data_IF_642482068342
#
_entry.id   IF_642482068342
#
_cell.length_a   1.000
_cell.length_b   1.000
_cell.length_c   1.000
_cell.angle_alpha   90.00
_cell.angle_beta   90.00
_cell.angle_gamma   90.00
#
_symmetry.space_group_name_H-M   'P 1'
#
loop_
_entity.id
_entity.type
_entity.pdbx_description
1 polymer ?
#
# COMPACT_ATOMS: atom_id res chain seq x y z
N UNK A 1 -8.35 6.12 16.03
CA UNK A 1 -8.87 6.44 14.58
C UNK A 1 -8.82 5.55 13.47
N UNK A 2 -9.64 5.27 12.73
CA UNK A 2 -9.39 4.26 11.50
C UNK A 2 -9.72 5.33 9.72
N UNK A 3 -8.78 5.10 9.16
CA UNK A 3 -9.43 6.27 7.72
C UNK A 3 -8.72 5.01 6.74
N UNK A 4 -10.05 4.72 5.96
CA UNK A 4 -9.41 4.00 4.30
C UNK A 4 -9.33 5.07 3.22
N UNK A 5 -7.92 4.16 2.89
CA UNK A 5 -7.27 5.36 2.06
C UNK A 5 -7.29 4.76 0.45
N UNK A 6 -7.65 4.90 0.01
CA UNK A 6 -7.65 5.16 -1.67
C UNK A 6 -6.27 4.68 -2.67
N UNK A 7 -5.83 4.18 -3.17
CA UNK A 7 -4.80 4.44 -3.85
C UNK A 7 -4.53 4.03 -5.63
N UNK A 8 -4.83 4.64 -6.23
CA UNK A 8 -4.86 4.46 -7.98
C UNK A 8 -4.07 4.88 -8.70
N UNK A 9 -3.80 4.22 -9.71
CA UNK A 9 -2.97 4.15 -10.83
C UNK A 9 -3.53 5.27 -11.87
N UNK A 10 -2.96 6.30 -12.32
CA UNK A 10 -3.34 7.54 -13.03
C UNK A 10 -3.70 6.18 -14.53
N UNK A 11 -4.53 6.54 -15.58
CA UNK A 11 -5.32 5.86 -16.59
C UNK A 11 -4.28 6.14 -17.72
N UNK A 12 -3.23 7.07 -17.79
CA UNK A 12 -2.33 6.76 -18.49
C UNK A 12 -0.48 6.71 -18.32
N UNK A 13 -0.20 6.65 -17.67
CA UNK A 13 1.08 6.73 -16.60
C UNK A 13 1.69 4.65 -16.56
N UNK A 14 2.53 5.21 -17.18
CA UNK A 14 3.49 4.19 -17.25
C UNK A 14 3.71 3.02 -16.11
N UNK A 15 4.22 4.34 -14.99
CA UNK A 15 4.61 4.08 -13.41
C UNK A 15 3.31 3.63 -13.08
N UNK A 16 3.27 2.19 -12.47
CA UNK A 16 2.58 1.23 -11.78
C UNK A 16 3.03 1.65 -10.18
N UNK A 17 1.92 1.77 -9.18
CA UNK A 17 2.23 1.84 -7.76
C UNK A 17 2.29 0.07 -6.45
N UNK A 18 3.02 0.07 -6.13
CA UNK A 18 2.59 -1.23 -5.27
C UNK A 18 3.11 -0.67 -3.48
N UNK A 19 1.32 -1.03 -2.64
CA UNK A 19 1.26 -0.33 -2.10
C UNK A 19 1.55 -1.49 -0.65
N UNK A 20 2.42 -1.41 0.05
CA UNK A 20 2.64 -1.93 1.26
C UNK A 20 1.68 -1.87 2.44
N UNK A 21 1.25 -2.55 3.30
CA UNK A 21 0.81 -2.32 4.55
C UNK A 21 0.97 -2.96 5.95
N UNK A 22 1.74 -1.99 6.48
CA UNK A 22 2.51 -2.72 7.82
C UNK A 22 1.72 -2.19 9.06
N UNK A 23 2.09 -3.39 10.07
CA UNK A 23 1.74 -3.24 11.13
C UNK A 23 3.05 -2.75 12.31
N UNK A 24 2.39 -1.69 13.38
CA UNK A 24 3.64 -1.60 13.98
C UNK A 24 3.64 -2.39 15.24
N UNK A 25 4.91 -2.33 15.96
CA UNK A 25 5.19 -3.29 16.64
C UNK A 25 4.93 -2.38 17.98
N UNK A 26 4.75 -3.57 18.79
CA UNK A 26 4.44 -2.83 20.13
C UNK A 26 5.69 -3.45 20.81
N UNK A 27 6.16 -2.41 21.97
CA UNK A 27 6.77 -2.74 23.07
C UNK A 27 8.19 -2.96 22.60
N UNK A 28 8.68 -1.74 21.81
CA UNK A 28 9.83 -2.56 21.32
C UNK A 28 9.92 -3.66 19.93
N UNK A 29 9.27 -4.20 19.97
CA UNK A 29 8.94 -5.54 18.68
C UNK A 29 9.13 -4.90 17.45
N UNK A 30 9.66 -5.22 16.22
CA UNK A 30 9.98 -4.87 14.73
C UNK A 30 8.41 -4.55 14.18
N UNK A 31 8.16 -3.77 13.44
CA UNK A 31 7.07 -3.67 12.65
C UNK A 31 6.98 -5.00 11.44
N UNK A 32 5.75 -5.02 11.19
CA UNK A 32 5.68 -6.38 10.39
C UNK A 32 4.73 -5.99 9.15
N UNK A 33 5.52 -6.53 7.84
CA UNK A 33 4.20 -6.29 6.85
C UNK A 33 3.44 -7.37 7.12
N UNK A 34 2.22 -6.85 6.96
CA UNK A 34 0.51 -7.06 7.46
C UNK A 34 0.02 -8.34 5.85
N UNK A 35 0.03 -7.17 4.12
CA UNK A 35 -0.16 -7.47 2.79
C UNK A 35 0.34 -6.49 2.08
N UNK A 36 0.93 -6.82 0.60
CA UNK A 36 0.86 -6.10 -0.40
C UNK A 36 -0.20 -6.04 -1.36
N UNK A 37 -0.56 -4.85 -1.93
CA UNK A 37 -1.71 -4.80 -2.70
C UNK A 37 -0.60 -4.54 -3.80
N UNK A 38 -0.51 -5.06 -5.21
CA UNK A 38 -0.03 -4.68 -6.76
C UNK A 38 -0.72 -4.20 -7.37
N UNK A 39 -0.57 -2.91 -7.93
CA UNK A 39 -1.81 -2.30 -8.59
C UNK A 39 -1.44 -2.22 -10.22
N UNK A 40 -1.22 -3.22 -10.93
CA UNK A 40 -0.71 -3.91 -12.44
C UNK A 40 -1.34 -3.36 -13.42
N UNK A 41 -2.11 -2.69 -13.41
CA UNK A 41 -2.54 -2.41 -14.50
C UNK A 41 -3.27 -0.39 -14.51
N UNK A 42 -3.12 -0.01 -15.72
CA UNK A 42 -4.09 1.89 -15.23
C UNK A 42 -5.41 1.31 -14.85
N UNK A 43 -5.28 2.45 -13.75
CA UNK A 43 -7.29 2.58 -13.48
C UNK A 43 -6.71 1.37 -11.95
N UNK A 44 -6.12 0.69 -11.63
CA UNK A 44 -5.89 -0.06 -10.70
C UNK A 44 -6.22 0.40 -9.63
N UNK A 45 -7.01 0.38 -8.65
CA UNK A 45 -7.26 0.56 -7.59
C UNK A 45 -6.60 -0.15 -6.23
N UNK A 46 -6.87 -0.13 -4.98
CA UNK A 46 -6.94 -0.49 -4.18
C UNK A 46 -7.95 -1.06 -3.29
N UNK A 47 -8.16 -1.99 -2.91
CA UNK A 47 -8.94 -2.79 -1.79
C UNK A 47 -9.43 -2.07 -0.53
N UNK A 48 -10.70 -2.48 -0.14
CA UNK A 48 -11.43 -2.19 1.24
C UNK A 48 -10.35 -2.39 2.20
N UNK A 49 -9.19 -3.24 1.81
CA UNK A 49 -8.55 -3.90 3.34
C UNK A 49 -7.47 -2.73 3.42
N UNK A 50 -7.24 -1.52 2.81
CA UNK A 50 -6.27 -0.35 2.34
C UNK A 50 -6.54 0.43 3.91
N UNK A 51 -6.16 0.35 5.25
CA UNK A 51 -6.70 1.85 6.04
C UNK A 51 -5.41 1.84 6.88
N UNK A 52 -5.50 2.98 7.39
CA UNK A 52 -4.73 3.67 8.38
C UNK A 52 -5.41 3.47 9.76
N UNK A 53 -4.45 2.50 11.00
CA UNK A 53 -4.81 2.96 12.18
C UNK A 53 -3.83 3.69 12.82
N UNK A 54 -3.68 4.14 14.34
CA UNK A 54 -2.96 4.42 15.01
C UNK A 54 -1.44 3.26 15.18
N UNK A 55 -1.58 1.68 14.91
CA UNK A 55 -0.57 0.94 14.67
C UNK A 55 -0.53 0.40 13.37
N UNK A 56 -1.03 1.07 12.39
CA UNK A 56 -0.61 0.47 10.67
C UNK A 56 -0.62 1.54 10.08
N UNK A 57 0.21 1.32 9.46
CA UNK A 57 1.03 2.78 7.72
C UNK A 57 0.69 1.91 6.80
N UNK A 58 1.18 2.23 5.72
CA UNK A 58 1.33 2.54 4.24
C UNK A 58 2.94 2.95 3.66
N UNK A 59 3.43 2.10 3.20
CA UNK A 59 4.58 2.25 2.20
C UNK A 59 3.86 2.44 0.67
N UNK A 60 4.04 3.19 0.11
CA UNK A 60 3.55 3.76 -1.45
C UNK A 60 4.61 3.61 -2.48
N UNK A 61 5.14 2.43 -3.56
CA UNK A 61 6.45 2.44 -4.10
C UNK A 61 5.81 2.22 -5.35
N UNK A 62 6.89 2.91 -6.52
CA UNK A 62 6.73 2.77 -7.66
C UNK A 62 7.32 1.18 -8.05
N UNK A 63 6.44 0.24 -8.88
CA UNK A 63 6.80 -0.83 -9.07
C UNK A 63 7.65 -1.47 -10.00
N UNK A 64 9.13 -1.50 -9.69
CA UNK A 64 10.07 -1.32 -10.45
C UNK A 64 9.79 -2.55 -11.65
N UNK A 65 9.95 -1.92 -12.45
CA UNK A 65 9.88 -2.76 -13.91
C UNK A 65 10.85 -3.67 -14.02
N UNK A 66 10.69 -4.89 -13.67
CA UNK A 66 11.86 -5.64 -14.26
C UNK A 66 12.74 -5.14 -15.63
N UNK A 67 14.17 -4.64 -16.02
CA UNK A 67 14.75 -4.85 -16.97
C UNK A 67 14.32 -5.80 -18.51
#
# INVERSE_FOLDING_TARGET
MTKHVRVENADTSDYKVVVEVWDKGQEGAEDKLAFVENLDYPTAMTSSSVYLTSTRYLVIKEKSVAA
#
